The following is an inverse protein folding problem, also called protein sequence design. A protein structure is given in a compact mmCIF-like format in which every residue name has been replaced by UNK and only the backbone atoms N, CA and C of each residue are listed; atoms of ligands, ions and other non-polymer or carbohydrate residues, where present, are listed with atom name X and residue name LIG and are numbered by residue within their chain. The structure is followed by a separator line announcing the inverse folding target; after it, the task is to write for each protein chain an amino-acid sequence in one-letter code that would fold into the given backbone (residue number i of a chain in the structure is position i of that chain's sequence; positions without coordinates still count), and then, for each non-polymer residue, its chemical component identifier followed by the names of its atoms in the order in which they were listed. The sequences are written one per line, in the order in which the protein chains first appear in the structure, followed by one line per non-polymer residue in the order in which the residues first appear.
data_IF_228922354684
#
_entry.id   IF_228922354684
#
_cell.length_a   1.000
_cell.length_b   1.000
_cell.length_c   1.000
_cell.angle_alpha   90.00
_cell.angle_beta   90.00
_cell.angle_gamma   90.00
#
_symmetry.space_group_name_H-M   'P 1'
#
loop_
_entity.id
_entity.type
_entity.pdbx_description
1 polymer ?
#
# COMPACT_ATOMS: atom_id res chain seq x y z
N UNK A 1 10.59 -3.39 -2.51
CA UNK A 1 9.43 -4.13 -1.43
C UNK A 1 8.29 -3.79 -1.76
N UNK A 2 7.43 -4.53 -2.14
CA UNK A 2 5.85 -3.40 -2.07
C UNK A 2 4.93 -3.39 -0.58
N UNK A 3 4.36 -2.49 -0.61
CA UNK A 3 3.99 -2.37 1.04
C UNK A 3 2.01 -1.98 -0.19
N UNK A 4 1.29 -2.48 0.55
CA UNK A 4 -0.04 -2.35 0.72
C UNK A 4 -0.71 -1.91 1.45
N UNK A 5 -1.96 -0.84 1.20
CA UNK A 5 -2.87 -0.17 2.05
C UNK A 5 -3.82 -0.16 1.59
N UNK A 6 -5.32 -0.84 2.03
CA UNK A 6 -6.22 -0.78 0.94
C UNK A 6 -6.54 -1.58 -0.63
N UNK A 7 -6.43 -0.69 -1.24
CA UNK A 7 -6.82 -0.96 -2.88
C UNK A 7 -5.24 -0.36 -3.31
N UNK A 8 -4.20 0.11 -2.70
CA UNK A 8 -3.72 0.91 -3.12
C UNK A 8 -2.00 0.01 -3.23
N UNK A 9 -0.68 0.52 -3.92
CA UNK A 9 0.56 -0.57 -3.44
C UNK A 9 1.16 0.58 -4.04
N UNK A 10 2.55 0.43 -2.91
CA UNK A 10 3.65 1.07 -2.95
C UNK A 10 4.96 0.36 -3.80
N UNK A 11 5.48 0.90 -4.31
CA UNK A 11 7.03 0.14 -4.75
C UNK A 11 8.22 0.87 -3.78
N UNK A 12 8.93 0.12 -3.53
CA UNK A 12 9.84 1.19 -1.95
C UNK A 12 11.10 0.18 -2.94
N UNK A 13 11.88 1.33 -2.94
CA UNK A 13 13.06 0.73 -3.00
C UNK A 13 14.21 0.53 -2.07
N UNK A 14 14.92 -0.70 -1.59
CA UNK A 14 15.12 -1.32 -0.73
C UNK A 14 16.85 -0.25 -0.29
N UNK A 15 17.09 0.77 -1.03
CA UNK A 15 18.04 1.17 -0.98
C UNK A 15 17.53 2.66 -0.49
N UNK A 16 16.84 2.99 -0.30
CA UNK A 16 15.89 3.84 0.85
C UNK A 16 15.84 5.37 0.88
N UNK A 17 15.07 5.49 -0.89
CA UNK A 17 15.28 7.52 -0.79
C UNK A 17 14.06 7.79 -1.35
N UNK A 18 14.04 6.76 -1.93
CA UNK A 18 12.21 7.40 -2.88
C UNK A 18 11.33 6.11 -2.88
N UNK A 19 9.98 6.20 -3.21
CA UNK A 19 9.39 5.64 -3.37
C UNK A 19 8.25 6.56 -4.32
N UNK A 20 7.41 5.96 -4.86
CA UNK A 20 6.49 6.36 -6.48
C UNK A 20 5.56 6.63 -5.36
N UNK A 21 4.73 7.22 -5.97
CA UNK A 21 3.39 7.57 -5.54
C UNK A 21 2.52 5.71 -5.56
N UNK A 22 1.22 6.25 -5.01
CA UNK A 22 0.77 5.08 -4.61
C UNK A 22 0.31 4.38 -6.38
N UNK A 23 0.07 3.30 -6.62
CA UNK A 23 -0.34 2.09 -7.88
C UNK A 23 -1.50 1.80 -7.40
N UNK A 24 -2.49 1.69 -7.89
CA UNK A 24 -3.82 1.19 -8.15
C UNK A 24 -3.70 -0.36 -8.67
N UNK A 25 -3.77 -1.23 -7.70
CA UNK A 25 -3.46 -2.79 -8.09
C UNK A 25 -3.99 -3.16 -9.51
N UNK A 26 -5.31 -2.52 -9.52
CA UNK A 26 -6.58 -3.22 -10.18
C UNK A 26 -5.75 -2.35 -12.02
N UNK A 27 -4.77 -1.50 -12.01
CA UNK A 27 -4.33 -1.10 -12.97
C UNK A 27 -3.26 -2.05 -13.68
N UNK A 28 -3.13 -3.25 -12.87
CA UNK A 28 -1.75 -4.23 -12.75
C UNK A 28 -2.27 -5.74 -13.48
N UNK A 29 -3.47 -5.47 -12.31
CA UNK A 29 -3.89 -6.68 -12.10
C UNK A 29 -5.89 -6.83 -12.42
N UNK A 30 -6.08 -6.21 -13.94
CA UNK A 30 -7.21 -6.27 -14.26
C UNK A 30 -8.56 -7.40 -13.79
N UNK A 31 -7.59 -8.41 -13.64
CA UNK A 31 -8.63 -9.63 -13.07
C UNK A 31 -8.97 -9.82 -11.70
N UNK A 32 -8.72 -8.94 -10.97
CA UNK A 32 -9.32 -8.46 -9.56
C UNK A 32 -11.25 -7.85 -9.82
N UNK A 33 -11.44 -8.91 -8.81
CA UNK A 33 -13.24 -8.30 -8.76
C UNK A 33 -13.12 -6.81 -8.01
N UNK A 34 -14.14 -6.07 -9.13
CA UNK A 34 -13.81 -4.37 -8.77
C UNK A 34 -14.42 -4.08 -7.50
N UNK A 35 -14.58 -4.45 -6.59
CA UNK A 35 -15.29 -3.75 -5.36
C UNK A 35 -14.47 -4.63 -3.73
N UNK A 36 -12.95 -5.59 -4.28
CA UNK A 36 -12.03 -5.84 -3.49
C UNK A 36 -12.25 -4.66 -2.56
N UNK A 37 -11.85 -4.98 -0.80
CA UNK A 37 -11.56 -4.07 0.10
C UNK A 37 -9.99 -3.79 -0.07
N UNK A 38 -9.62 -4.87 0.39
CA UNK A 38 -7.56 -4.72 0.83
C UNK A 38 -7.12 -6.04 -0.10
N UNK A 39 -5.55 -5.71 -0.07
CA UNK A 39 -4.80 -7.14 -0.42
C UNK A 39 -4.37 -7.18 1.31
N UNK A 40 -4.74 -8.38 1.35
CA UNK A 40 -4.06 -8.72 2.63
C UNK A 40 -3.14 -9.40 2.65
N UNK A 41 -2.55 -10.28 1.97
CA UNK A 41 -0.88 -10.79 1.91
C UNK A 41 -0.46 -11.17 0.64
N UNK A 42 0.89 -11.30 0.07
CA UNK A 42 1.34 -11.64 -0.81
C UNK A 42 2.71 -11.87 -0.75
N UNK A 43 3.13 -13.02 -1.76
CA UNK A 43 4.29 -13.88 -1.34
C UNK A 43 4.75 -14.24 -2.93
N UNK A 44 5.97 -14.42 -3.26
CA UNK A 44 6.78 -15.14 -4.08
C UNK A 44 6.62 -16.30 -3.79
N UNK A 45 5.49 -17.44 -4.78
CA UNK A 45 6.12 -18.87 -4.41
C UNK A 45 7.23 -19.54 -4.79
N UNK A 46 7.75 -20.57 -4.12
CA UNK A 46 9.02 -21.13 -4.83
C UNK A 46 9.12 -21.64 -7.04
N UNK A 47 7.67 -21.70 -7.29
CA UNK A 47 8.18 -21.64 -9.13
C UNK A 47 8.18 -20.22 -9.26
N UNK A 48 7.86 -19.44 -8.92
CA UNK A 48 7.86 -17.58 -9.14
C UNK A 48 6.71 -17.08 -9.27
N UNK A 49 5.47 -17.77 -9.31
CA UNK A 49 4.39 -17.09 -9.34
C UNK A 49 3.99 -16.44 -8.40
N UNK A 50 2.86 -15.65 -8.53
CA UNK A 50 2.44 -14.37 -6.76
C UNK A 50 1.30 -15.60 -6.46
N UNK A 51 1.11 -15.62 -4.91
CA UNK A 51 0.08 -16.05 -4.51
C UNK A 51 -0.70 -14.61 -3.63
N UNK A 52 -1.49 -14.20 -3.99
CA UNK A 52 -2.09 -13.04 -3.68
C UNK A 52 -3.45 -13.07 -2.83
N UNK A 53 -3.54 -12.76 -1.66
CA UNK A 53 -4.62 -12.15 -1.01
C UNK A 53 -5.41 -11.26 -0.57
N UNK A 54 -6.57 -11.19 -1.27
CA UNK A 54 -7.77 -10.48 -1.27
C UNK A 54 -8.84 -10.34 -1.06
N UNK A 55 -9.39 -10.14 0.09
CA UNK A 55 -10.43 -10.29 0.84
C UNK A 55 -10.77 -11.84 0.94
N UNK A 56 -11.35 -12.80 0.86
CA UNK A 56 -11.43 -14.26 0.45
C UNK A 56 -11.32 -14.58 -0.63
N UNK A 57 -10.66 -14.42 -1.47
CA UNK A 57 -10.55 -14.95 -3.15
C UNK A 57 -8.80 -14.57 -2.79
N UNK A 58 -8.28 -15.87 -3.11
CA UNK A 58 -6.36 -16.10 -3.59
C UNK A 58 -6.61 -16.09 -4.68
N UNK A 59 -5.68 -15.24 -5.29
CA UNK A 59 -5.18 -15.13 -6.87
C UNK A 59 -3.75 -16.13 -7.05
N UNK A 60 -3.45 -16.78 -8.15
CA UNK A 60 -2.16 -17.09 -8.28
C UNK A 60 -2.20 -16.66 -9.47
N UNK A 61 -0.80 -15.46 -9.20
CA UNK A 61 -0.59 -14.64 -10.92
C UNK A 61 0.70 -14.97 -11.34
N UNK A 62 0.99 -15.54 -12.68
CA UNK A 62 1.95 -15.38 -13.21
C UNK A 62 2.94 -14.36 -13.21
N UNK A 63 4.27 -14.56 -12.63
CA UNK A 63 5.20 -13.42 -12.68
C UNK A 63 6.31 -13.81 -13.48
N UNK A 64 6.73 -12.40 -14.17
CA UNK A 64 6.48 -10.65 -14.49
C UNK A 64 4.95 -10.57 -15.17
N UNK A 65 4.64 -11.56 -15.99
CA UNK A 65 3.64 -11.05 -17.18
C UNK A 65 2.36 -10.72 -16.19
N UNK A 66 2.30 -10.91 -14.95
CA UNK A 66 0.95 -10.45 -14.84
C UNK A 66 -0.56 -11.64 -15.27
N UNK A 67 -0.44 -12.15 -15.76
CA UNK A 67 -1.49 -13.08 -15.99
C UNK A 67 -2.05 -14.07 -14.69
N UNK A 68 -3.74 -14.46 -15.06
CA UNK A 68 -4.50 -15.12 -13.45
C UNK A 68 -3.66 -16.67 -14.52
N UNK A 69 -3.52 -17.65 -13.62
CA UNK A 69 -3.31 -18.86 -13.84
C UNK A 69 -4.38 -19.38 -13.90
N UNK A 70 -5.22 -20.34 -14.65
CA UNK A 70 -6.03 -21.19 -15.05
C UNK A 70 -6.47 -22.03 -13.80
N UNK A 71 -7.88 -21.87 -13.89
CA UNK A 71 -8.44 -22.21 -12.72
C UNK A 71 -8.38 -21.22 -11.30
N UNK A 72 -8.02 -20.31 -11.13
CA UNK A 72 -7.72 -19.18 -10.28
C UNK A 72 -8.79 -18.11 -10.66
N UNK A 73 -9.62 -17.42 -9.59
CA UNK A 73 -9.37 -17.16 -8.38
C UNK A 73 -9.54 -18.50 -7.59
N UNK A 74 -9.27 -19.01 -6.39
CA UNK A 74 -9.98 -19.73 -5.50
C UNK A 74 -10.32 -18.78 -4.35
N UNK A 75 -11.29 -19.35 -3.71
CA UNK A 75 -12.11 -19.19 -2.22
C UNK A 75 -10.80 -20.14 -1.25
N UNK A 76 -10.62 -18.83 0.39
CA UNK A 76 -10.00 -19.32 1.15
C UNK A 76 -10.13 -20.68 1.96
N UNK A 77 -11.87 -21.22 1.78
CA UNK A 77 -12.29 -22.61 1.90
C UNK A 77 -11.93 -23.44 0.59
N UNK A 78 -11.54 -23.22 -0.44
CA UNK A 78 -10.79 -24.17 -1.27
C UNK A 78 -9.74 -24.49 -1.36
N UNK A 79 -9.18 -23.62 -0.64
CA UNK A 79 -7.64 -23.90 -0.29
C UNK A 79 -7.33 -24.83 1.10
N UNK A 80 -8.53 -24.62 2.04
CA UNK A 80 -8.87 -25.57 3.40
C UNK A 80 -8.74 -24.74 4.48
N UNK A 81 -8.72 -23.48 4.24
CA UNK A 81 -9.54 -22.63 5.78
C UNK A 81 -10.38 -22.58 6.07
N UNK A 82 -10.64 -22.11 7.30
CA UNK A 82 -11.89 -22.24 7.97
C UNK A 82 -12.93 -20.69 7.38
N UNK A 83 -13.89 -20.95 7.53
CA UNK A 83 -15.08 -19.81 6.88
C UNK A 83 -14.77 -19.05 7.54
N UNK A 84 -14.48 -18.61 8.55
CA UNK A 84 -14.23 -17.11 9.07
C UNK A 84 -12.91 -16.86 9.49
N UNK A 85 -11.67 -17.50 8.26
CA UNK A 85 -10.42 -17.32 8.40
C UNK A 85 -9.80 -15.90 8.27
N UNK A 86 -9.22 -14.89 9.05
CA UNK A 86 -9.06 -13.79 8.65
C UNK A 86 -7.21 -13.56 8.31
N UNK A 87 -7.27 -13.64 6.95
CA UNK A 87 -5.58 -13.69 6.58
C UNK A 87 -4.37 -12.41 7.10
N UNK A 88 -3.46 -12.47 7.97
CA UNK A 88 -2.99 -11.50 8.63
C UNK A 88 -1.59 -11.31 7.51
N UNK A 89 -0.91 -12.53 7.12
CA UNK A 89 -0.22 -12.17 6.18
C UNK A 89 0.26 -13.53 5.68
N UNK A 90 1.78 -13.58 4.51
CA UNK A 90 2.02 -14.66 4.67
C UNK A 90 3.23 -14.37 3.56
N UNK A 91 4.10 -15.66 3.42
CA UNK A 91 5.47 -15.79 3.38
C UNK A 91 5.82 -16.98 3.10
N UNK A 92 6.97 -17.03 2.01
CA UNK A 92 7.67 -18.02 1.63
C UNK A 92 8.94 -18.06 2.35
N UNK A 93 9.51 -19.09 2.86
CA UNK A 93 11.04 -19.52 3.74
C UNK A 93 11.86 -20.01 2.37
N UNK A 94 13.19 -19.79 3.01
CA UNK A 94 14.75 -20.21 2.10
C UNK A 94 14.50 -21.50 1.85
N UNK A 95 13.87 -22.74 2.75
CA UNK A 95 13.51 -23.58 2.21
C UNK A 95 12.43 -24.29 1.51
N UNK A 96 11.39 -22.98 0.51
CA UNK A 96 11.00 -23.44 -0.27
C UNK A 96 9.27 -24.07 0.53
N UNK A 97 9.50 -23.38 1.92
CA UNK A 97 7.86 -23.72 2.51
C UNK A 97 6.97 -22.19 2.37
N UNK A 98 5.93 -22.47 2.34
CA UNK A 98 4.99 -21.25 2.49
C UNK A 98 4.67 -20.90 3.61
N UNK A 99 4.04 -20.20 4.42
CA UNK A 99 3.25 -19.89 5.07
C UNK A 99 2.25 -18.96 5.36
N UNK A 100 1.14 -19.00 5.60
CA UNK A 100 0.18 -18.12 5.74
C UNK A 100 -0.60 -18.16 7.06
N UNK A 101 -0.31 -16.90 7.78
CA UNK A 101 -0.70 -16.28 9.54
C UNK A 101 -1.94 -15.87 8.99
N UNK A 102 -2.98 -16.75 10.14
CA UNK A 102 -4.19 -16.38 10.28
C UNK A 102 -5.08 -16.30 11.50
N UNK A 103 -6.01 -15.49 11.90
CA UNK A 103 -6.52 -15.06 12.83
C UNK A 103 -5.73 -14.49 14.07
N UNK A 104 -4.33 -13.71 13.81
CA UNK A 104 -3.46 -13.56 14.52
C UNK A 104 -2.54 -14.31 15.47
N UNK A 105 -2.87 -15.88 15.30
CA UNK A 105 -2.41 -17.02 16.11
C UNK A 105 -2.32 -18.10 15.75
N UNK A 106 -2.39 -18.60 14.13
CA UNK A 106 -2.96 -19.67 13.44
C UNK A 106 -1.59 -19.62 12.11
N UNK A 107 -0.87 -20.79 12.18
CA UNK A 107 -0.28 -21.02 10.52
C UNK A 107 -1.16 -21.91 9.88
N UNK A 108 -1.44 -21.83 8.65
CA UNK A 108 -1.66 -22.64 8.01
C UNK A 108 -0.35 -22.47 6.83
N UNK A 109 0.14 -24.09 6.48
CA UNK A 109 0.84 -24.29 5.62
C UNK A 109 0.53 -24.62 4.27
N UNK A 110 1.27 -24.05 3.29
CA UNK A 110 0.67 -24.38 1.84
C UNK A 110 1.52 -25.49 1.32
N UNK A 111 0.78 -26.39 0.73
CA UNK A 111 1.53 -27.32 -0.16
C UNK A 111 1.63 -26.62 -1.25
N UNK A 112 2.97 -26.26 -1.64
CA UNK A 112 3.47 -25.55 -2.84
C UNK A 112 3.60 -26.65 -4.17
N UNK A 113 3.50 -28.06 -3.88
CA UNK A 113 3.17 -29.30 -4.59
C UNK A 113 2.03 -29.69 -4.87
N UNK A 114 0.86 -29.36 -4.36
CA UNK A 114 -0.03 -29.85 -4.56
C UNK A 114 -0.37 -28.42 -5.69
N UNK A 115 -1.47 -29.13 -6.83
CA UNK A 115 -1.93 -28.47 -8.17
C UNK A 115 -2.97 -26.87 -7.32
N UNK A 116 -3.27 -27.37 -6.60
CA UNK A 116 -4.62 -26.17 -6.05
C UNK A 116 -4.49 -25.68 -4.54
N UNK A 117 -3.04 -25.79 -4.68
CA UNK A 117 -2.22 -24.84 -3.50
C UNK A 117 -2.59 -24.75 -2.11
N UNK A 118 -3.58 -26.04 -1.45
CA UNK A 118 -4.49 -26.54 -0.35
C UNK A 118 -3.21 -26.30 0.44
N UNK A 119 -3.85 -26.01 1.96
CA UNK A 119 -3.06 -25.82 3.20
C UNK A 119 -2.99 -27.62 3.08
N UNK A 120 -1.84 -27.70 3.88
CA UNK A 120 -1.29 -29.47 4.07
C UNK A 120 -1.76 -29.38 5.59
N UNK A 121 -1.22 -28.54 6.22
CA UNK A 121 -1.30 -28.79 8.05
C UNK A 121 -1.54 -27.14 8.44
N UNK A 122 -2.32 -27.28 9.41
CA UNK A 122 -2.93 -26.21 10.47
C UNK A 122 -1.83 -26.43 11.31
N UNK A 123 -1.61 -25.81 12.20
CA UNK A 123 -0.39 -25.19 13.31
C UNK A 123 -0.74 -24.19 14.15
N UNK A 124 -0.31 -24.11 15.55
CA UNK A 124 -0.34 -22.89 16.41
C UNK A 124 0.64 -22.36 15.79
N UNK A 125 0.38 -20.44 16.11
CA UNK A 125 1.96 -20.14 15.61
C UNK A 125 3.31 -20.33 16.19
N UNK A 126 3.28 -20.08 17.70
CA UNK A 126 4.51 -20.80 18.31
C UNK A 126 5.04 -22.36 17.95
N UNK A 127 4.13 -22.94 17.47
CA UNK A 127 4.90 -23.98 16.97
C UNK A 127 5.63 -23.66 15.88
N UNK A 128 5.47 -23.03 15.21
CA UNK A 128 6.08 -22.58 13.84
C UNK A 128 6.73 -21.63 14.11
N UNK A 129 6.72 -20.48 14.75
CA UNK A 129 7.57 -19.54 14.96
C UNK A 129 8.05 -19.00 16.14
N UNK A 130 8.30 -19.99 16.86
CA UNK A 130 8.57 -19.73 18.28
C UNK A 130 8.66 -18.23 19.24
N UNK A 131 8.50 -17.87 19.68
CA UNK A 131 8.93 -16.46 20.72
C UNK A 131 7.90 -15.49 19.92
N UNK A 132 7.15 -15.96 18.80
CA UNK A 132 6.39 -14.59 18.35
C UNK A 132 4.95 -14.80 19.45
N UNK A 133 4.61 -14.06 19.27
CA UNK A 133 3.49 -13.40 20.05
C UNK A 133 1.93 -13.61 19.73
N UNK A 134 1.17 -13.95 20.17
CA UNK A 134 -0.36 -13.97 19.38
C UNK A 134 -0.91 -12.50 18.84
N UNK A 135 -1.77 -11.74 18.05
CA UNK A 135 -1.97 -10.75 17.69
C UNK A 135 -1.33 -10.58 16.43
N UNK A 136 -0.59 -11.06 15.66
CA UNK A 136 0.16 -10.69 14.60
C UNK A 136 -0.55 -10.36 13.59
N UNK A 137 -0.29 -9.50 12.90
CA UNK A 137 -0.98 -7.99 11.89
C UNK A 137 -0.46 -8.13 10.46
N UNK A 138 0.70 -8.67 10.57
CA UNK A 138 1.49 -8.77 9.32
C UNK A 138 2.88 -9.39 9.69
N UNK A 139 2.84 -10.57 8.40
CA UNK A 139 4.43 -10.93 8.55
C UNK A 139 5.15 -10.80 7.37
N UNK A 140 6.33 -10.70 7.02
CA UNK A 140 6.96 -10.22 5.73
C UNK A 140 8.27 -10.90 5.63
N UNK A 141 8.68 -11.24 4.86
CA UNK A 141 10.56 -11.60 4.76
C UNK A 141 11.27 -10.28 4.33
N UNK A 142 12.53 -9.33 4.97
CA UNK A 142 13.10 -8.57 5.10
C UNK A 142 14.42 -9.48 3.90
N UNK A 143 15.16 -8.17 3.30
CA UNK A 143 15.98 -8.40 2.32
C UNK A 143 17.81 -8.82 2.96
N UNK A 144 17.56 -8.91 4.58
CA UNK A 144 18.26 -9.54 5.55
C UNK A 144 17.95 -11.50 5.62
N UNK A 145 17.18 -11.80 5.01
CA UNK A 145 16.33 -13.21 5.06
C UNK A 145 15.92 -13.53 6.03
N UNK A 146 15.82 -12.55 7.05
CA UNK A 146 14.89 -12.83 8.31
C UNK A 146 13.16 -12.46 8.03
N UNK A 147 12.17 -13.08 9.04
CA UNK A 147 11.23 -12.84 8.92
C UNK A 147 10.50 -11.73 9.94
N UNK A 148 10.07 -10.74 9.27
CA UNK A 148 9.92 -9.71 10.45
C UNK A 148 7.69 -10.01 10.83
N UNK A 149 7.44 -10.28 11.98
CA UNK A 149 6.41 -10.35 12.40
C UNK A 149 5.79 -8.69 13.03
N UNK A 150 4.99 -8.20 12.88
CA UNK A 150 4.14 -7.16 13.54
C UNK A 150 3.15 -7.30 14.00
N UNK A 151 2.54 -6.75 15.55
CA UNK A 151 1.71 -6.43 15.90
C UNK A 151 1.05 -5.15 16.41
N UNK A 152 0.20 -4.83 17.02
CA UNK A 152 -0.74 -3.17 16.52
C UNK A 152 0.59 -2.41 17.07
N UNK A 153 1.63 -2.72 18.01
CA UNK A 153 2.40 -1.87 18.45
C UNK A 153 4.11 -2.22 18.49
N UNK A 154 4.29 -3.60 18.12
CA UNK A 154 5.53 -3.88 17.72
C UNK A 154 5.72 -5.19 16.77
N UNK A 155 7.03 -4.99 16.47
CA UNK A 155 8.20 -6.07 15.65
C UNK A 155 8.76 -6.98 16.36
N UNK A 156 8.49 -8.08 15.59
CA UNK A 156 9.62 -9.32 16.18
C UNK A 156 10.40 -9.60 15.07
N UNK A 157 11.51 -9.51 14.80
CA UNK A 157 12.78 -9.56 13.82
C UNK A 157 13.30 -11.58 14.43
N UNK A 158 12.54 -11.96 13.68
CA UNK A 158 12.82 -13.97 13.40
C UNK A 158 13.77 -14.74 12.69
N UNK A 159 15.12 -14.86 13.47
CA UNK A 159 15.69 -15.91 12.64
C UNK A 159 15.47 -17.45 12.17
N UNK A 160 14.54 -17.65 10.85
CA UNK A 160 14.30 -18.19 10.78
C UNK A 160 15.37 -19.64 10.92
N UNK A 161 16.57 -19.37 10.59
CA UNK A 161 18.06 -20.66 11.11
C UNK A 161 18.26 -21.60 12.22
N UNK A 162 18.23 -20.08 13.06
CA UNK A 162 18.34 -20.39 14.83
C UNK A 162 16.44 -20.57 15.32
N UNK A 163 15.79 -20.26 14.45
CA UNK A 163 14.44 -20.30 15.38
C UNK A 163 14.42 -19.62 16.39
N UNK A 164 14.38 -18.52 16.58
CA UNK A 164 14.29 -17.57 17.82
C UNK A 164 14.02 -16.25 17.32
N UNK A 165 13.50 -15.62 18.02
CA UNK A 165 13.38 -13.89 17.66
C UNK A 165 14.65 -13.04 18.40
N UNK A 166 15.42 -12.58 17.40
CA UNK A 166 16.87 -11.72 17.10
C UNK A 166 16.86 -10.62 17.67
N UNK A 167 15.52 -10.04 17.77
CA UNK A 167 15.17 -8.85 17.86
C UNK A 167 13.71 -8.11 18.04
N UNK A 168 12.92 -7.29 18.95
CA UNK A 168 11.90 -7.09 19.31
C UNK A 168 11.91 -5.49 19.74
N UNK A 169 10.94 -4.47 19.22
CA UNK A 169 10.77 -3.64 19.22
C UNK A 169 9.49 -2.70 19.30
N UNK A 170 9.01 -1.37 18.95
CA UNK A 170 7.90 -0.57 18.84
C UNK A 170 8.18 -0.45 17.32
N UNK A 171 7.02 -0.79 16.55
CA UNK A 171 6.76 -0.64 15.69
C UNK A 171 6.68 0.57 14.86
N UNK A 172 7.35 0.90 13.50
CA UNK A 172 7.61 2.05 12.99
C UNK A 172 8.35 1.82 11.42
N UNK A 173 7.16 2.59 10.63
CA UNK A 173 8.29 2.67 9.00
C UNK A 173 9.75 2.92 9.20
N UNK A 174 10.01 3.48 10.00
CA UNK A 174 11.34 3.29 9.89
C UNK A 174 12.20 2.17 9.88
N UNK A 175 11.90 1.07 10.48
CA UNK A 175 12.27 0.15 10.30
C UNK A 175 12.36 -0.84 9.02
N UNK A 176 11.63 -0.16 7.55
CA UNK A 176 11.34 -0.13 6.42
C UNK A 176 12.58 0.82 5.86
N UNK A 177 13.23 1.71 6.58
CA UNK A 177 13.65 2.90 6.13
C UNK A 177 12.60 4.05 5.44
N UNK A 178 11.43 3.76 5.54
CA UNK A 178 10.87 4.86 5.42
C UNK A 178 10.22 6.07 6.49
N UNK A 179 11.03 7.26 6.07
CA UNK A 179 10.29 7.72 6.82
C UNK A 179 8.95 9.24 6.56
N UNK A 180 8.25 9.12 7.24
CA UNK A 180 7.11 10.22 7.00
C UNK A 180 7.53 11.53 7.41
N UNK A 181 8.12 12.43 6.41
CA UNK A 181 7.67 13.97 7.06
C UNK A 181 6.68 14.41 8.02
N UNK A 182 7.18 15.36 8.94
CA UNK A 182 6.80 15.14 10.26
C UNK A 182 5.34 16.43 9.67
N UNK A 183 4.13 15.72 10.14
CA UNK A 183 2.58 16.41 10.15
C UNK A 183 2.66 18.13 10.53
N UNK A 184 3.36 18.75 11.02
CA UNK A 184 3.86 19.91 11.54
C UNK A 184 4.92 21.07 10.23
N UNK A 185 5.31 20.14 9.82
CA UNK A 185 5.97 20.21 8.52
C UNK A 185 5.23 20.65 7.12
N UNK A 186 4.65 19.95 6.93
CA UNK A 186 3.12 19.73 6.13
C UNK A 186 2.46 20.89 6.24
N UNK A 187 2.28 20.89 7.61
CA UNK A 187 1.21 22.03 7.83
C UNK A 187 1.80 23.64 7.97
N UNK A 188 2.99 23.61 8.32
CA UNK A 188 3.99 25.14 8.26
C UNK A 188 4.19 25.07 6.40
N UNK A 189 4.55 24.02 5.72
CA UNK A 189 4.14 24.24 4.45
C UNK A 189 3.31 24.82 3.78
N UNK A 190 1.82 24.16 3.78
CA UNK A 190 0.80 24.08 3.68
C UNK A 190 0.41 26.01 3.98
N UNK A 191 0.63 26.13 4.98
CA UNK A 191 0.16 27.75 6.07
C UNK A 191 0.63 28.73 4.85
N UNK A 192 2.15 28.74 4.71
CA UNK A 192 3.22 29.31 3.78
C UNK A 192 3.14 29.24 2.20
N UNK A 193 2.10 28.19 2.03
CA UNK A 193 1.63 28.29 0.54
C UNK A 193 0.26 28.65 0.36
N UNK A 194 -0.63 28.96 1.33
CA UNK A 194 -1.74 29.68 1.21
C UNK A 194 -1.51 31.09 1.67
N UNK A 195 -0.30 31.43 1.94
CA UNK A 195 0.03 33.24 2.58
C UNK A 195 0.34 33.64 1.07
N UNK A 196 1.41 32.47 0.28
CA UNK A 196 2.07 32.96 -1.36
C UNK A 196 0.48 33.23 -1.93
N UNK A 197 -0.62 32.42 -1.60
CA UNK A 197 -1.37 32.50 -2.66
C UNK A 197 -2.30 33.90 -2.75
N UNK A 198 -2.84 33.79 -1.46
CA UNK A 198 -3.47 34.99 -0.93
C UNK A 198 -2.84 36.72 -0.95
N UNK A 199 -1.40 36.75 -0.92
CA UNK A 199 -0.44 37.80 -1.78
C UNK A 199 -0.80 37.87 -3.22
N UNK A 200 -1.30 36.83 -3.87
CA UNK A 200 -1.00 36.90 -5.43
C UNK A 200 -2.76 37.19 -5.85
N UNK A 201 -3.21 36.92 -5.11
CA UNK A 201 -4.64 37.66 -5.23
C UNK A 201 -4.83 38.93 -4.73
N UNK A 202 -4.21 39.47 -3.97
CA UNK A 202 -4.57 41.00 -3.60
C UNK A 202 -3.61 41.63 -4.50
N UNK A 203 -2.67 41.29 -5.15
CA UNK A 203 -1.77 41.87 -6.21
C UNK A 203 -2.95 42.15 -7.52
N UNK A 204 -3.46 41.11 -7.96
CA UNK A 204 -4.33 41.57 -9.09
C UNK A 204 -5.79 42.35 -9.12
N UNK A 205 -6.23 42.55 -7.42
CA UNK A 205 -6.80 43.44 -7.68
C UNK A 205 -6.33 45.06 -6.99
N UNK A 206 -4.92 45.16 -7.12
CA UNK A 206 -4.40 46.41 -6.85
C UNK A 206 -4.03 47.52 -8.39
N UNK A 207 -4.02 46.64 -9.37
CA UNK A 207 -3.96 46.97 -10.70
C UNK A 207 -4.80 47.62 -11.72
N UNK A 208 -5.90 47.36 -10.80
CA UNK A 208 -7.47 48.04 -11.59
C UNK A 208 -7.69 49.16 -11.47
N UNK A 209 -6.95 49.78 -10.53
CA UNK A 209 -7.77 51.48 -9.80
C UNK A 209 -6.73 52.34 -10.51
N UNK A 210 -6.04 52.15 -11.36
CA UNK A 210 -4.90 53.14 -11.43
C UNK A 210 -5.12 53.57 -13.54
N UNK A 211 -6.42 54.02 -13.53
CA UNK A 211 -6.45 54.72 -14.71
C UNK A 211 -7.92 55.51 -15.11
N UNK A 212 -8.49 56.87 -13.97
CA UNK A 212 -9.85 57.67 -14.33
C UNK A 212 -8.83 59.03 -13.02
N UNK A 213 -8.31 59.88 -13.60
CA UNK A 213 -9.30 61.80 -13.58
C UNK A 213 -8.17 61.96 -14.24
N UNK A 214 -8.70 62.56 -15.56
CA UNK A 214 -8.05 64.33 -15.44
C UNK A 214 -9.20 65.16 -16.33
N UNK A 215 -9.76 65.67 -16.17
CA UNK A 215 -11.16 66.11 -16.71
C UNK A 215 -10.60 67.26 -16.91
N UNK A 216 -10.64 68.15 -18.80
CA UNK A 216 -11.00 70.13 -18.57
C UNK A 216 -11.67 69.74 -20.45
N UNK A 217 -12.49 70.36 -19.40
CA UNK A 217 -14.00 70.96 -20.89
C UNK A 217 -13.21 71.82 -22.04
N UNK A 218 -14.22 71.30 -22.81
CA UNK A 218 -14.62 72.64 -23.65
C UNK A 218 -15.41 72.40 -24.61
N UNK A 219 -17.54 73.11 -24.64
CA UNK A 219 -18.24 72.74 -25.37
C UNK A 219 -18.39 72.95 -26.62
N UNK A 220 -18.96 72.23 -27.59
CA UNK A 220 -19.78 72.62 -28.69
C UNK A 220 -20.95 71.30 -29.22
N UNK A 221 -21.81 71.91 -29.57
CA UNK A 221 -23.39 71.77 -30.25
C UNK A 221 -22.99 70.11 -31.22
N UNK A 222 -23.78 69.62 -31.39
CA UNK A 222 -25.07 68.84 -32.22
C UNK A 222 -24.46 68.07 -33.40
N UNK A 223 -25.54 67.44 -33.34
CA UNK A 223 -25.53 66.28 -34.89
C UNK A 223 -25.55 64.94 -34.83
N UNK A 224 -26.67 64.40 -35.22
CA UNK A 224 -27.44 63.41 -35.78
C UNK A 224 -26.81 62.63 -35.99
N UNK A 225 -27.54 61.19 -36.01
CA UNK A 225 -27.98 59.91 -36.74
C UNK A 225 -27.04 59.44 -37.80
N UNK A 226 -26.66 58.47 -38.03
CA UNK A 226 -26.91 57.43 -38.67
C UNK A 226 -26.36 55.96 -38.42
N UNK A 227 -27.15 55.09 -38.34
CA UNK A 227 -26.99 53.52 -38.74
C UNK A 227 -26.89 53.35 -40.28
N UNK A 228 -25.84 52.56 -40.14
CA UNK A 228 -25.53 51.37 -41.61
C UNK A 228 -24.94 50.17 -41.81
N UNK A 229 -25.34 49.71 -41.22
CA UNK A 229 -25.06 48.21 -42.53
C UNK A 229 -24.02 48.01 -42.98
#
# INVERSE_FOLDING_TARGET
MYISYKRYVWSIDLDGKTYNGPLALSNHMSFLHDNYTRVTAAYQSPSGDLMVFVDNLVYLVQYPEFSLRPGWPKTLQELGFPENALINGAVNTHRGRSYVVFNGNAVGEIDECDKNKRVAKFTPLEATFPGIPKGVTSIFRYIDGNLYFTTRAQFYKFNKFTRTVSSAGKFDLRILNIVCPKADLLQQLRDLLDRIVRLNDNSLTSASDYWNDDNTGVRLSDFRIRRRK
#
